data_IF_529962060256
#
_entry.id   IF_529962060256
#
_cell.length_a   1.000
_cell.length_b   1.000
_cell.length_c   1.000
_cell.angle_alpha   90.00
_cell.angle_beta   90.00
_cell.angle_gamma   90.00
#
_symmetry.space_group_name_H-M   'P 1'
#
loop_
_entity.id
_entity.type
_entity.pdbx_description
1 polymer ?
#
# COMPACT_ATOMS: atom_id res chain seq x y z
N UNK A 1 -20.58 20.09 -4.47
CA UNK A 1 -20.29 18.73 -4.68
C UNK A 1 -19.79 17.63 -3.74
N UNK A 2 -19.72 16.65 -3.15
CA UNK A 2 -19.08 15.60 -2.62
C UNK A 2 -18.01 15.34 -3.78
N UNK A 3 -17.13 14.70 -3.35
CA UNK A 3 -16.10 14.02 -4.14
C UNK A 3 -15.10 13.40 -3.57
N UNK A 4 -14.42 12.09 -4.00
CA UNK A 4 -13.66 11.40 -3.43
C UNK A 4 -12.22 11.85 -3.42
N UNK A 5 -11.06 11.67 -2.32
CA UNK A 5 -10.03 12.54 -2.14
C UNK A 5 -8.77 12.24 -3.07
N UNK A 6 -8.87 10.76 -3.62
CA UNK A 6 -7.75 10.69 -4.74
C UNK A 6 -7.61 10.83 -6.01
N UNK A 7 -8.90 10.68 -6.66
CA UNK A 7 -9.43 10.43 -7.68
C UNK A 7 -10.37 11.32 -8.29
N UNK A 8 -11.41 12.25 -7.44
CA UNK A 8 -12.01 13.58 -7.30
C UNK A 8 -13.31 12.78 -7.99
N UNK A 9 -13.57 11.35 -7.75
CA UNK A 9 -15.07 10.26 -8.19
C UNK A 9 -16.49 11.36 -7.50
N UNK A 10 -16.78 11.77 -8.36
CA UNK A 10 -18.44 12.28 -8.40
C UNK A 10 -18.85 11.42 -7.25
N UNK A 11 -19.66 11.86 -5.67
CA UNK A 11 -20.56 11.02 -5.31
C UNK A 11 -22.08 11.42 -5.19
N UNK A 12 -23.15 10.36 -4.64
CA UNK A 12 -24.12 10.89 -4.85
C UNK A 12 -24.97 12.29 -3.66
N UNK A 13 -25.49 12.65 -3.69
CA UNK A 13 -26.09 13.56 -2.98
C UNK A 13 -27.05 12.56 -2.24
N UNK A 14 -27.26 13.49 -0.94
CA UNK A 14 -28.00 12.81 -0.32
C UNK A 14 -29.83 13.13 -0.61
N UNK A 15 -30.71 12.21 -0.21
CA UNK A 15 -32.42 12.01 -0.45
C UNK A 15 -32.26 11.05 -2.13
N UNK A 16 -31.10 10.44 -1.88
CA UNK A 16 -31.42 9.16 -3.28
C UNK A 16 -31.74 8.41 -2.71
N UNK A 17 -33.07 8.47 -2.22
CA UNK A 17 -33.75 6.44 -1.36
C UNK A 17 -32.74 5.69 -0.54
N UNK A 18 -31.88 6.63 -0.23
CA UNK A 18 -30.77 5.68 0.42
C UNK A 18 -29.60 5.19 -0.10
N UNK A 19 -29.87 5.08 -1.64
CA UNK A 19 -28.78 3.92 -2.76
C UNK A 19 -27.43 5.31 -2.50
N UNK A 20 -27.06 6.63 -2.39
CA UNK A 20 -26.21 7.35 -1.80
C UNK A 20 -24.96 6.58 -0.83
N UNK A 21 -26.22 5.93 0.37
CA UNK A 21 -25.24 5.20 1.43
C UNK A 21 -24.06 4.45 1.36
N UNK A 22 -24.61 3.45 0.47
CA UNK A 22 -23.88 1.89 -0.11
C UNK A 22 -23.16 2.65 -1.36
N UNK A 23 -23.16 3.21 -2.30
CA UNK A 23 -22.63 3.53 -3.14
C UNK A 23 -21.46 4.44 -2.87
N UNK A 24 -21.80 5.58 -2.27
CA UNK A 24 -20.50 6.53 -1.71
C UNK A 24 -19.61 5.83 -0.94
N UNK A 25 -19.85 4.88 -0.13
CA UNK A 25 -19.32 4.43 0.88
C UNK A 25 -18.32 2.92 0.03
N UNK A 26 -18.51 2.63 -1.34
CA UNK A 26 -18.06 1.75 -2.12
C UNK A 26 -16.97 2.49 -3.25
N UNK A 27 -17.63 4.05 -3.14
CA UNK A 27 -16.69 4.82 -4.36
C UNK A 27 -15.34 5.33 -2.69
N UNK A 28 -15.67 5.45 -1.76
CA UNK A 28 -14.77 5.75 -0.53
C UNK A 28 -13.14 4.62 -0.82
N UNK A 29 -13.69 3.71 -0.63
CA UNK A 29 -13.10 2.18 -0.43
C UNK A 29 -12.35 1.96 -1.89
N UNK A 30 -12.50 1.86 -2.78
CA UNK A 30 -12.55 1.84 -4.11
C UNK A 30 -11.29 2.76 -4.19
N UNK A 31 -11.73 4.56 -3.85
CA UNK A 31 -10.29 5.66 -4.61
C UNK A 31 -9.04 5.33 -3.67
N UNK A 32 -9.28 5.04 -2.06
CA UNK A 32 -8.35 4.77 -1.52
C UNK A 32 -7.65 3.52 -2.19
N UNK A 33 -8.12 2.35 -2.79
CA UNK A 33 -7.31 1.03 -3.39
C UNK A 33 -6.63 1.23 -4.80
N UNK A 34 -7.37 2.12 -5.37
CA UNK A 34 -7.44 1.85 -6.89
C UNK A 34 -5.84 2.23 -7.53
N UNK A 35 -5.63 3.22 -6.40
CA UNK A 35 -4.08 4.18 -6.63
C UNK A 35 -3.14 2.44 -6.50
N UNK A 36 -3.16 1.49 -5.58
CA UNK A 36 -2.74 0.96 -5.83
C UNK A 36 -1.36 0.84 -4.42
N UNK A 37 -1.25 1.93 -3.59
CA UNK A 37 -0.74 2.74 -2.57
C UNK A 37 -0.92 2.83 -1.30
N UNK A 38 0.06 2.40 -0.24
CA UNK A 38 0.36 2.67 1.41
C UNK A 38 0.98 3.59 1.58
N UNK A 39 0.49 4.21 2.87
CA UNK A 39 1.65 5.66 3.55
C UNK A 39 2.66 4.23 4.73
N UNK A 40 2.44 2.99 4.48
CA UNK A 40 3.07 2.38 5.79
C UNK A 40 2.15 1.07 6.20
N UNK A 41 2.98 0.58 6.69
CA UNK A 41 2.73 -0.46 7.79
C UNK A 41 2.50 0.14 9.07
N UNK A 42 1.74 -0.29 9.95
CA UNK A 42 1.13 0.67 11.48
C UNK A 42 0.41 -0.39 12.12
N UNK A 43 0.57 -0.59 13.30
CA UNK A 43 -0.57 -1.49 14.46
C UNK A 43 -1.65 -0.62 15.31
N UNK A 44 -1.35 1.10 15.25
CA UNK A 44 -2.17 1.46 16.25
C UNK A 44 -2.94 3.09 15.17
N UNK A 45 -3.67 3.17 15.38
CA UNK A 45 -4.62 4.08 14.58
C UNK A 45 -4.08 5.36 15.12
N UNK A 46 -3.99 6.03 16.60
CA UNK A 46 -3.15 6.35 17.04
C UNK A 46 -1.76 7.09 16.51
N UNK A 47 -0.94 5.91 16.01
CA UNK A 47 0.78 6.61 15.85
C UNK A 47 0.22 7.23 14.19
N UNK A 48 -0.50 7.05 13.59
CA UNK A 48 -0.45 7.72 11.97
C UNK A 48 -1.18 8.57 11.62
N UNK A 49 -0.83 9.53 11.05
CA UNK A 49 -1.37 10.72 10.60
C UNK A 49 -2.79 10.69 9.89
N UNK A 50 -3.93 10.23 10.26
CA UNK A 50 -5.06 9.74 9.32
C UNK A 50 -5.66 10.83 8.71
N UNK A 51 -4.94 10.99 7.17
CA UNK A 51 -5.80 11.79 6.67
C UNK A 51 -6.69 11.38 5.32
N UNK A 52 -7.40 11.85 5.15
CA UNK A 52 -8.60 11.42 4.23
C UNK A 52 -8.39 10.59 2.95
N UNK A 53 -8.57 9.47 2.57
CA UNK A 53 -7.90 8.76 1.53
C UNK A 53 -6.64 8.48 1.64
N UNK A 54 -5.78 8.15 2.37
CA UNK A 54 -4.72 7.88 2.86
C UNK A 54 -5.13 5.94 3.17
N UNK A 55 -4.26 5.39 3.26
CA UNK A 55 -4.02 3.55 3.40
C UNK A 55 -2.73 3.12 4.22
N UNK A 56 -3.55 2.58 5.14
CA UNK A 56 -2.00 1.86 5.55
C UNK A 56 -2.07 0.20 5.64
N UNK A 57 -1.54 -0.87 5.65
CA UNK A 57 -1.44 -1.77 6.08
C UNK A 57 -1.35 -2.12 7.44
N UNK A 58 -2.38 -2.75 8.50
CA UNK A 58 -2.65 -3.27 9.18
C UNK A 58 -1.26 -4.42 10.11
N UNK A 59 -0.42 -3.91 10.45
CA UNK A 59 0.64 -4.62 10.83
C UNK A 59 0.14 -5.83 11.96
N UNK A 60 1.35 -6.26 12.83
CA UNK A 60 1.50 -7.72 13.63
C UNK A 60 0.77 -6.90 14.84
N UNK A 61 -0.04 -7.61 15.71
CA UNK A 61 -0.50 -7.05 16.94
C UNK A 61 -1.58 -5.36 16.83
N UNK A 62 -2.97 -5.72 16.13
CA UNK A 62 -3.13 -4.25 15.94
C UNK A 62 -4.13 -4.29 17.52
N UNK A 63 -3.61 -2.87 17.45
CA UNK A 63 -4.63 -2.29 19.01
C UNK A 63 -6.04 -1.43 18.94
N UNK A 64 -6.91 -1.12 19.27
CA UNK A 64 -7.65 -0.20 19.92
C UNK A 64 -9.01 -0.83 18.60
N UNK A 65 -9.23 0.52 17.67
CA UNK A 65 -10.33 0.16 16.45
C UNK A 65 -10.04 -0.67 15.48
N UNK A 66 -8.55 -0.98 15.24
CA UNK A 66 -7.72 -1.66 14.35
C UNK A 66 -7.58 -3.50 15.09
N UNK A 67 -8.32 -3.57 16.39
CA UNK A 67 -8.33 -4.99 16.82
C UNK A 67 -8.92 -6.25 15.84
N UNK A 68 -8.21 -7.08 15.72
CA UNK A 68 -9.08 -8.19 14.46
C UNK A 68 -8.76 -7.82 13.09
N UNK A 69 -7.77 -6.79 12.75
CA UNK A 69 -7.73 -6.37 11.30
C UNK A 69 -5.80 -6.76 10.96
N UNK A 70 -5.74 -7.80 10.95
CA UNK A 70 -4.11 -8.18 10.94
C UNK A 70 -4.17 -8.25 9.55
N UNK A 71 -3.47 -7.89 8.78
CA UNK A 71 -3.44 -8.02 7.27
C UNK A 71 -4.21 -6.96 6.40
N UNK A 72 -5.41 -6.37 6.69
CA UNK A 72 -5.77 -5.51 6.59
C UNK A 72 -5.22 -4.52 5.63
N UNK A 73 -5.67 -3.92 5.22
CA UNK A 73 -5.90 -2.34 4.59
C UNK A 73 -6.54 -1.32 5.26
N UNK A 74 -6.05 -0.18 6.28
CA UNK A 74 -7.23 0.70 7.25
C UNK A 74 -7.03 1.84 5.99
N UNK A 75 -8.32 2.36 5.55
CA UNK A 75 -8.22 3.47 5.11
C UNK A 75 -8.91 4.95 5.99
N UNK A 76 -8.44 5.42 6.20
CA UNK A 76 -8.32 6.70 6.83
C UNK A 76 -9.70 7.56 5.79
N UNK A 77 -10.87 7.77 6.34
CA UNK A 77 -11.95 8.93 6.15
C UNK A 77 -12.32 9.66 7.21
N UNK A 78 -13.60 10.84 6.32
CA UNK A 78 -14.07 11.59 6.90
C UNK A 78 -14.76 11.22 8.27
N UNK A 79 -15.15 10.05 8.30
CA UNK A 79 -16.44 9.04 8.92
C UNK A 79 -15.28 7.79 9.75
N UNK A 80 -14.15 8.19 9.65
CA UNK A 80 -13.56 7.34 10.61
C UNK A 80 -12.66 6.62 9.77
N UNK A 81 -12.66 5.22 10.10
CA UNK A 81 -12.01 4.43 9.72
C UNK A 81 -12.82 3.20 8.75
N UNK A 82 -12.52 2.90 7.71
CA UNK A 82 -13.01 1.50 6.80
C UNK A 82 -11.62 0.18 6.87
N UNK A 83 -12.04 -0.81 6.50
CA UNK A 83 -10.71 -1.69 6.57
C UNK A 83 -11.33 -2.53 4.90
N UNK A 84 -10.46 -2.89 4.32
CA UNK A 84 -10.37 -3.87 2.92
C UNK A 84 -9.75 -5.13 3.67
N UNK A 85 -10.53 -6.27 3.16
CA UNK A 85 -9.68 -7.91 2.93
C UNK A 85 -8.60 -7.32 1.75
N UNK A 86 -7.22 -8.17 1.85
CA UNK A 86 -6.38 -8.26 0.95
C UNK A 86 -6.84 -9.51 0.21
N UNK A 87 -6.38 -9.42 -0.88
CA UNK A 87 -6.73 -10.04 -1.95
C UNK A 87 -5.45 -11.38 -2.23
N UNK A 88 -5.70 -12.40 -2.61
CA UNK A 88 -4.26 -13.10 -2.81
C UNK A 88 -3.18 -12.54 -4.09
N UNK A 89 -2.62 -12.11 -4.06
CA UNK A 89 -1.48 -11.65 -5.18
C UNK A 89 -1.71 -10.11 -5.36
N UNK A 90 -2.72 -9.96 -4.51
CA UNK A 90 -2.79 -8.18 -4.26
C UNK A 90 -1.37 -7.32 -4.31
N UNK A 91 -1.07 -6.55 -5.02
CA UNK A 91 0.01 -6.14 -5.18
C UNK A 91 -0.27 -4.34 -4.48
N UNK A 92 0.45 -3.62 -3.46
CA UNK A 92 0.67 -2.46 -3.42
C UNK A 92 2.03 -1.62 -3.02
N UNK A 93 2.24 -0.60 -3.43
CA UNK A 93 3.02 0.47 -3.23
C UNK A 93 3.19 1.00 -1.36
N UNK A 94 4.17 0.24 -0.84
CA UNK A 94 4.50 0.93 0.46
C UNK A 94 5.93 2.22 -0.09
N UNK A 95 5.24 3.97 0.44
CA UNK A 95 5.64 4.88 0.66
C UNK A 95 6.78 4.58 1.52
N UNK A 96 6.89 4.18 2.23
CA UNK A 96 7.75 4.34 3.70
C UNK A 96 8.64 3.37 3.62
N UNK A 97 8.50 2.62 2.87
CA UNK A 97 9.41 1.43 2.53
C UNK A 97 10.54 1.59 1.44
N UNK A 98 9.78 2.28 0.13
CA UNK A 98 10.38 2.66 -0.96
C UNK A 98 9.29 1.47 -2.08
N UNK A 99 8.89 0.62 -1.98
CA UNK A 99 8.69 -0.74 -2.30
C UNK A 99 7.52 -1.36 -2.47
N UNK A 100 7.40 -2.13 -3.66
CA UNK A 100 5.99 -2.66 -3.47
C UNK A 100 6.11 -4.11 -2.57
N UNK A 101 4.74 -4.63 -2.43
CA UNK A 101 4.47 -5.72 -1.65
C UNK A 101 3.69 -6.06 -1.96
N UNK A 102 3.16 -8.20 -1.76
CA UNK A 102 2.41 -8.52 -2.31
C UNK A 102 2.18 -9.26 -1.48
N UNK A 103 0.41 -9.45 -1.11
CA UNK A 103 0.28 -10.20 -0.78
C UNK A 103 -0.07 -11.74 -1.00
N UNK A 104 0.23 -12.88 -0.23
CA UNK A 104 0.73 -14.39 -0.57
C UNK A 104 -0.18 -15.04 0.08
N UNK A 105 -1.81 -14.41 0.11
CA UNK A 105 -3.03 -15.61 0.98
C UNK A 105 -2.87 -15.12 2.63
N UNK A 106 -1.51 -14.83 2.99
CA UNK A 106 -1.89 -14.92 4.73
C UNK A 106 -1.22 -13.73 5.44
N UNK A 107 0.15 -13.20 3.99
CA UNK A 107 1.19 -12.17 5.13
C UNK A 107 1.36 -11.34 3.58
N UNK A 108 1.88 -10.15 4.00
CA UNK A 108 2.24 -9.17 3.20
C UNK A 108 3.47 -8.94 2.67
N UNK A 109 4.53 -10.01 1.43
CA UNK A 109 6.07 -9.81 1.91
C UNK A 109 6.26 -8.45 0.77
N UNK A 110 7.53 -8.23 1.46
CA UNK A 110 7.75 -7.04 0.56
C UNK A 110 8.83 -7.62 -0.25
N UNK A 111 9.18 -6.53 -1.17
CA UNK A 111 10.12 -6.58 -2.06
C UNK A 111 11.92 -7.46 -1.25
N UNK A 112 12.15 -8.32 -1.77
CA UNK A 112 13.80 -8.82 -0.84
C UNK A 112 14.89 -8.22 -1.86
N UNK A 113 15.56 -7.49 -1.26
CA UNK A 113 17.15 -6.70 -1.04
C UNK A 113 18.08 -7.89 -2.11
N UNK A 114 18.27 -7.82 -2.95
CA UNK A 114 19.44 -7.99 -3.93
C UNK A 114 20.79 -7.29 -3.83
N UNK A 115 21.81 -7.96 -2.92
CA UNK A 115 22.97 -6.91 -3.19
C UNK A 115 23.51 -6.98 -4.17
N UNK A 116 24.47 -6.39 -4.20
CA UNK A 116 25.02 -5.73 -5.06
C UNK A 116 26.96 -7.23 -5.41
N UNK A 117 26.96 -7.33 -6.56
CA UNK A 117 27.71 -8.39 -6.91
C UNK A 117 29.51 -8.17 -6.35
N UNK A 118 29.48 -8.23 -5.56
CA UNK A 118 30.80 -8.36 -4.69
C UNK A 118 31.59 -10.04 -4.47
N UNK A 119 32.65 -9.67 -5.40
CA UNK A 119 32.82 -11.00 -5.39
C UNK A 119 33.67 -11.86 -6.84
N UNK A 120 34.17 -12.90 -6.87
CA UNK A 120 35.02 -13.52 -8.04
C UNK A 120 35.94 -13.70 -8.00
N UNK A 121 36.92 -14.98 -8.18
CA UNK A 121 38.08 -14.71 -8.64
C UNK A 121 38.72 -14.69 -10.14
N UNK A 122 37.56 -13.72 -10.96
CA UNK A 122 37.78 -13.59 -12.22
C UNK A 122 36.73 -12.53 -12.68
N UNK A 123 36.84 -11.09 -12.56
CA UNK A 123 35.67 -10.21 -12.68
C UNK A 123 35.72 -9.47 -13.52
N UNK A 124 34.88 -9.42 -14.28
CA UNK A 124 34.46 -8.59 -15.66
C UNK A 124 33.69 -7.66 -15.51
N UNK A 125 34.44 -6.80 -15.81
CA UNK A 125 33.94 -4.93 -15.18
C UNK A 125 33.31 -4.22 -16.08
N UNK A 126 32.62 -4.96 -17.38
CA UNK A 126 31.96 -4.51 -18.12
C UNK A 126 30.25 -5.07 -17.63
N UNK A 127 30.32 -6.67 -17.14
CA UNK A 127 29.30 -7.00 -16.88
C UNK A 127 28.73 -6.68 -15.50
N UNK A 128 29.73 -6.49 -14.24
CA UNK A 128 29.41 -5.36 -12.99
C UNK A 128 28.82 -4.11 -13.27
N UNK A 129 29.77 -3.45 -14.03
CA UNK A 129 29.23 -2.49 -14.57
C UNK A 129 27.25 -2.17 -14.67
N UNK A 130 26.85 -3.28 -15.44
CA UNK A 130 25.56 -3.60 -16.38
C UNK A 130 24.66 -4.12 -15.33
N UNK A 131 25.26 -4.92 -14.60
CA UNK A 131 24.35 -5.79 -13.09
C UNK A 131 24.13 -4.73 -12.10
N UNK A 132 25.07 -3.67 -11.93
CA UNK A 132 24.83 -2.82 -10.88
C UNK A 132 24.13 -1.58 -11.36
N UNK A 133 23.81 -1.06 -12.85
CA UNK A 133 22.78 -0.40 -12.95
C UNK A 133 21.86 -1.18 -13.36
N UNK A 134 20.96 -2.31 -13.57
CA UNK A 134 20.06 -3.15 -13.63
C UNK A 134 19.56 -2.99 -12.13
N UNK A 135 20.30 -3.77 -11.28
CA UNK A 135 19.76 -3.65 -9.54
C UNK A 135 19.44 -2.12 -9.36
N UNK A 136 20.00 -1.21 -9.53
CA UNK A 136 19.71 0.48 -9.60
C UNK A 136 18.57 0.61 -9.87
N UNK A 137 17.91 0.39 -11.24
CA UNK A 137 16.45 0.59 -12.15
C UNK A 137 15.55 -0.30 -11.26
N UNK A 138 15.75 -1.28 -11.04
CA UNK A 138 14.94 -2.00 -10.15
C UNK A 138 14.45 -1.98 -8.69
N UNK A 139 15.51 -1.24 -8.15
CA UNK A 139 15.26 -0.35 -7.17
C UNK A 139 14.69 0.96 -6.95
N UNK A 140 14.91 1.36 -8.47
CA UNK A 140 14.17 2.87 -8.42
C UNK A 140 12.70 2.48 -8.42
N UNK A 141 12.32 1.41 -9.50
CA UNK A 141 10.73 0.60 -9.93
C UNK A 141 10.12 0.40 -8.78
N UNK A 142 10.89 -0.16 -7.42
CA UNK A 142 10.55 -0.50 -6.31
C UNK A 142 10.56 -2.06 -6.40
N UNK A 143 10.83 -3.05 -7.51
CA UNK A 143 10.84 -4.21 -7.37
C UNK A 143 12.02 -4.92 -6.77
N UNK A 144 12.86 -4.42 -6.36
CA UNK A 144 13.72 -5.26 -4.60
C UNK A 144 14.19 -3.85 -4.32
N UNK A 145 14.42 -4.46 -2.81
CA UNK A 145 14.50 -3.69 -1.45
C UNK A 145 15.73 -3.05 -1.81
N UNK A 146 15.97 -1.81 -1.31
CA UNK A 146 17.27 -1.33 -1.06
C UNK A 146 18.09 -1.89 -0.21
N UNK A 147 19.56 -2.08 -0.55
CA UNK A 147 20.22 -3.22 0.19
C UNK A 147 21.19 -2.01 1.45
#
# INVERSE_FOLDING_TARGET
MSRTPNFDLPMLFAAQAQKELTHNEALVVIDALLGGCIEGVASDPGTVAAEQGRAWVVGPSPSGIWADRESHIAISTAGGWRFAPPLESMRIYDRADGGMRRFDGSEWLGAEAIADPAGGAVVDAEARTVLTALLAALREFGLVAAT
#
